data_IF_837732070178
#
_entry.id   IF_837732070178
#
_cell.length_a   1.000
_cell.length_b   1.000
_cell.length_c   1.000
_cell.angle_alpha   90.00
_cell.angle_beta   90.00
_cell.angle_gamma   90.00
#
_symmetry.space_group_name_H-M   'P 1'
#
loop_
_entity.id
_entity.type
_entity.pdbx_description
1 polymer ?
#
# COMPACT_ATOMS: atom_id res chain seq x y z
N UNK A 1 8.14 1.33 7.74
CA UNK A 1 7.88 2.73 8.60
C UNK A 1 8.44 2.08 9.96
N UNK A 2 8.33 3.40 10.88
CA UNK A 2 8.71 3.46 11.94
C UNK A 2 8.00 2.49 13.14
N UNK A 3 8.76 1.38 13.60
CA UNK A 3 7.48 0.37 14.87
C UNK A 3 7.16 1.54 15.54
N UNK A 4 8.07 2.34 16.36
CA UNK A 4 7.21 2.96 17.21
C UNK A 4 6.34 4.00 17.09
N UNK A 5 5.69 4.21 15.85
CA UNK A 5 4.94 5.05 15.59
C UNK A 5 3.26 4.49 15.67
N UNK A 6 3.36 3.33 16.03
CA UNK A 6 2.07 2.32 16.41
C UNK A 6 2.25 1.94 17.72
N UNK A 7 3.28 2.23 18.63
CA UNK A 7 3.41 1.43 20.33
C UNK A 7 2.80 2.19 21.41
N UNK A 8 3.07 2.63 22.06
CA UNK A 8 2.27 3.67 23.08
C UNK A 8 3.18 3.59 24.52
N UNK A 9 3.45 4.39 25.55
CA UNK A 9 4.59 4.35 26.39
C UNK A 9 5.70 3.55 26.65
N UNK A 10 6.21 2.94 27.59
CA UNK A 10 7.67 2.82 27.55
C UNK A 10 8.19 2.12 26.28
N UNK A 11 7.49 1.35 25.88
CA UNK A 11 7.81 0.59 23.98
C UNK A 11 8.00 1.61 22.77
N UNK A 12 7.36 2.66 22.77
CA UNK A 12 7.18 3.44 21.97
C UNK A 12 8.53 4.14 22.35
N UNK A 13 8.67 4.79 23.49
CA UNK A 13 10.25 5.47 23.97
C UNK A 13 11.10 4.37 23.23
N UNK A 14 11.27 3.68 23.79
CA UNK A 14 12.49 2.12 23.34
C UNK A 14 12.75 2.34 21.85
N UNK A 15 11.88 2.06 21.23
CA UNK A 15 12.08 1.90 19.69
C UNK A 15 12.38 3.47 19.15
N UNK A 16 11.89 4.25 19.82
CA UNK A 16 12.38 5.88 19.00
C UNK A 16 13.51 5.85 19.35
N UNK A 17 14.19 5.24 20.71
CA UNK A 17 15.71 5.72 21.08
C UNK A 17 16.65 4.56 20.40
N UNK A 18 16.02 3.76 20.12
CA UNK A 18 16.77 2.45 19.66
C UNK A 18 17.18 3.13 17.70
N UNK A 19 15.93 3.73 17.25
CA UNK A 19 16.18 4.13 15.78
C UNK A 19 17.02 5.28 15.62
N UNK A 20 17.13 6.16 17.00
CA UNK A 20 18.05 7.14 17.06
C UNK A 20 19.59 6.92 17.18
N UNK A 21 19.84 5.68 17.77
CA UNK A 21 21.51 5.41 18.09
C UNK A 21 21.59 4.95 16.51
N UNK A 22 20.87 3.97 15.75
CA UNK A 22 20.77 2.89 14.73
C UNK A 22 21.35 4.16 13.88
N UNK A 23 20.78 5.21 13.66
CA UNK A 23 20.97 6.20 12.28
C UNK A 23 22.06 7.02 12.96
N UNK A 24 22.09 7.39 14.11
CA UNK A 24 23.70 8.41 14.93
C UNK A 24 24.87 7.71 14.36
N UNK A 25 24.94 6.59 14.53
CA UNK A 25 25.54 5.58 14.38
C UNK A 25 26.21 5.04 13.23
N UNK A 26 24.81 5.87 12.03
CA UNK A 26 25.34 5.20 10.23
C UNK A 26 25.86 6.65 9.61
N UNK A 27 26.50 6.30 9.06
CA UNK A 27 27.37 7.00 7.95
C UNK A 27 26.04 8.33 7.32
N UNK A 28 25.69 7.65 6.69
CA UNK A 28 24.19 7.84 6.20
C UNK A 28 23.24 7.07 5.47
N UNK A 29 22.12 7.99 5.43
CA UNK A 29 20.74 7.18 5.84
C UNK A 29 19.54 7.04 4.67
N UNK A 30 19.59 5.94 3.85
CA UNK A 30 18.44 6.00 2.75
C UNK A 30 16.95 6.08 3.73
N UNK A 31 16.29 6.63 3.14
CA UNK A 31 14.92 6.48 3.56
C UNK A 31 14.39 6.30 2.50
N UNK A 32 13.16 5.90 2.51
CA UNK A 32 12.58 5.14 1.55
C UNK A 32 11.34 6.09 1.42
N UNK A 33 10.77 7.24 1.40
CA UNK A 33 9.67 7.93 1.25
C UNK A 33 10.35 9.88 1.73
N UNK A 34 10.16 10.71 0.88
CA UNK A 34 10.28 12.13 1.33
C UNK A 34 9.33 12.52 2.44
N UNK A 35 8.12 12.14 2.71
CA UNK A 35 7.13 12.20 3.42
C UNK A 35 8.01 11.86 4.45
N UNK A 36 8.19 10.95 4.89
CA UNK A 36 8.78 9.74 6.14
C UNK A 36 10.06 10.54 6.13
N UNK A 37 10.90 11.05 5.54
CA UNK A 37 12.66 11.54 5.95
C UNK A 37 12.11 12.79 6.26
N UNK A 38 11.00 14.02 5.87
CA UNK A 38 10.32 14.96 6.90
C UNK A 38 9.47 14.64 8.43
N UNK A 39 9.02 13.50 8.32
CA UNK A 39 8.61 13.12 9.31
C UNK A 39 9.80 13.12 9.94
N UNK A 40 10.81 11.72 10.21
CA UNK A 40 12.13 11.79 10.74
C UNK A 40 12.42 12.65 11.57
N UNK A 41 13.05 13.36 10.56
CA UNK A 41 13.72 15.20 10.74
C UNK A 41 12.45 15.95 11.81
N UNK A 42 11.32 15.41 11.43
CA UNK A 42 10.46 16.48 12.70
C UNK A 42 10.52 15.81 14.24
N UNK A 43 11.02 14.69 13.93
CA UNK A 43 11.29 13.63 15.47
C UNK A 43 12.43 13.77 15.94
N UNK A 44 13.05 14.17 15.69
CA UNK A 44 14.19 14.46 15.86
C UNK A 44 15.21 13.09 15.78
N UNK A 45 14.80 12.15 14.68
CA UNK A 45 15.23 10.79 14.94
C UNK A 45 16.48 10.71 13.52
N UNK A 46 16.84 11.80 12.62
CA UNK A 46 17.85 11.81 11.59
C UNK A 46 18.14 13.10 11.38
N UNK A 47 19.16 13.53 10.79
CA UNK A 47 19.17 14.75 10.40
C UNK A 47 19.18 15.09 8.60
N UNK A 48 19.01 16.31 8.63
CA UNK A 48 18.61 16.79 7.01
C UNK A 48 20.14 15.73 6.35
N UNK A 49 21.37 16.23 6.91
CA UNK A 49 22.74 16.01 6.40
C UNK A 49 23.06 14.44 6.14
N UNK A 50 22.76 13.75 7.01
CA UNK A 50 23.27 12.52 7.15
C UNK A 50 21.92 11.71 6.50
N UNK A 51 20.93 12.04 5.61
CA UNK A 51 19.82 11.17 5.08
C UNK A 51 19.36 11.75 3.66
N UNK A 52 19.02 10.92 3.07
CA UNK A 52 18.68 11.10 1.54
C UNK A 52 17.43 10.38 1.24
N UNK A 53 17.06 10.84 0.19
CA UNK A 53 15.47 9.65 -0.67
C UNK A 53 16.24 9.46 -1.95
N UNK A 54 15.96 8.29 -2.36
CA UNK A 54 16.42 7.71 -3.69
C UNK A 54 15.69 8.68 -4.56
N UNK A 55 15.67 9.09 -5.31
CA UNK A 55 14.94 9.62 -6.48
C UNK A 55 13.32 10.16 -6.21
N UNK A 56 12.20 9.73 -6.50
CA UNK A 56 11.09 9.77 -6.06
C UNK A 56 10.46 8.82 -4.70
N UNK A 57 11.55 8.57 -4.19
CA UNK A 57 11.75 7.25 -3.50
C UNK A 57 11.61 5.58 -3.64
N UNK A 58 11.26 4.66 -2.45
CA UNK A 58 10.90 3.05 -3.21
C UNK A 58 12.35 2.80 -3.73
N UNK A 59 13.39 2.33 -2.90
CA UNK A 59 14.74 2.15 -3.12
C UNK A 59 15.20 0.70 -4.35
N UNK A 60 13.97 -0.13 -3.93
CA UNK A 60 13.94 -1.85 -4.80
C UNK A 60 12.83 -1.06 -6.38
N UNK A 61 12.40 -0.20 -6.57
CA UNK A 61 11.55 -0.01 -8.05
C UNK A 61 10.22 -1.36 -7.67
N UNK A 62 9.50 -1.02 -8.85
CA UNK A 62 8.81 -2.23 -9.61
C UNK A 62 9.56 -2.85 -10.61
N UNK A 63 9.23 -4.34 -11.15
CA UNK A 63 9.29 -5.01 -12.85
C UNK A 63 8.44 -4.76 -13.09
N UNK A 64 8.06 -3.52 -14.15
CA UNK A 64 7.32 -3.44 -14.74
C UNK A 64 6.80 -4.81 -16.03
N UNK A 65 7.58 -5.92 -15.67
CA UNK A 65 7.03 -6.72 -16.90
C UNK A 65 6.34 -7.90 -16.15
N UNK A 66 7.00 -8.40 -15.25
CA UNK A 66 6.08 -9.18 -14.04
C UNK A 66 4.75 -8.13 -13.83
N UNK A 67 4.91 -7.06 -13.14
CA UNK A 67 3.78 -6.39 -12.70
C UNK A 67 3.07 -5.59 -13.79
N UNK A 68 2.44 -6.43 -14.62
CA UNK A 68 1.62 -6.10 -15.64
C UNK A 68 -0.02 -6.56 -15.81
N UNK A 69 -0.52 -5.90 -15.85
CA UNK A 69 -2.70 -6.38 -15.96
C UNK A 69 -2.84 -6.87 -17.32
N UNK A 70 -3.07 -8.32 -17.05
CA UNK A 70 -3.41 -9.07 -17.61
C UNK A 70 -4.89 -9.85 -18.03
N UNK A 71 -5.75 -9.61 -18.85
CA UNK A 71 -7.30 -9.96 -18.53
C UNK A 71 -7.25 -11.76 -18.33
N UNK A 72 -6.48 -11.94 -18.72
CA UNK A 72 -6.80 -13.84 -18.49
C UNK A 72 -6.78 -13.79 -16.50
N UNK A 73 -5.36 -13.22 -16.25
CA UNK A 73 -5.63 -13.28 -15.19
C UNK A 73 -7.16 -12.84 -14.09
N UNK A 74 -7.81 -12.02 -14.37
CA UNK A 74 -8.57 -11.20 -14.00
C UNK A 74 -9.86 -12.13 -14.15
N UNK A 75 -10.51 -12.92 -15.49
CA UNK A 75 -11.12 -14.19 -15.64
C UNK A 75 -11.04 -14.79 -14.62
N UNK A 76 -9.78 -15.62 -14.95
CA UNK A 76 -9.43 -16.86 -14.69
C UNK A 76 -9.53 -16.67 -12.75
N UNK A 77 -9.43 -15.56 -12.29
CA UNK A 77 -9.55 -15.73 -10.36
C UNK A 77 -10.91 -15.19 -10.53
N UNK A 78 -11.21 -14.51 -10.84
CA UNK A 78 -12.74 -13.88 -10.81
C UNK A 78 -13.87 -15.52 -10.92
N UNK A 79 -13.54 -16.38 -12.19
CA UNK A 79 -14.41 -17.46 -12.41
C UNK A 79 -13.97 -18.63 -10.94
N UNK A 80 -12.56 -18.58 -10.65
CA UNK A 80 -12.26 -19.15 -9.03
C UNK A 80 -13.23 -19.07 -7.73
N UNK A 81 -13.07 -18.18 -7.77
CA UNK A 81 -13.96 -17.29 -6.69
C UNK A 81 -15.40 -16.91 -6.45
N UNK A 82 -16.09 -17.29 -7.87
CA UNK A 82 -17.75 -17.13 -8.32
C UNK A 82 -18.23 -16.02 -8.09
N UNK A 83 -16.83 -14.63 -8.75
CA UNK A 83 -17.08 -13.47 -8.61
C UNK A 83 -17.29 -13.19 -9.85
N UNK A 84 -19.10 -12.58 -10.57
CA UNK A 84 -18.95 -12.42 -11.59
C UNK A 84 -18.65 -10.68 -11.76
N UNK A 85 -18.64 -10.66 -13.81
CA UNK A 85 -18.03 -9.92 -14.17
C UNK A 85 -18.30 -8.45 -13.63
N UNK A 86 -19.71 -8.06 -13.69
CA UNK A 86 -20.45 -7.01 -12.90
C UNK A 86 -20.18 -6.09 -11.44
N UNK A 87 -19.47 -7.49 -10.50
CA UNK A 87 -18.95 -7.21 -9.06
C UNK A 87 -17.81 -6.89 -8.98
N UNK A 88 -18.01 -5.48 -8.06
CA UNK A 88 -16.92 -4.19 -7.22
C UNK A 88 -16.25 -5.50 -6.80
N UNK A 89 -14.93 -5.46 -7.07
CA UNK A 89 -13.99 -6.15 -5.96
C UNK A 89 -12.76 -5.52 -5.35
N UNK A 90 -12.96 -4.78 -3.66
CA UNK A 90 -11.63 -4.67 -3.51
C UNK A 90 -10.82 -5.62 -2.94
N UNK A 91 -9.78 -5.06 -3.37
CA UNK A 91 -8.30 -5.72 -2.60
C UNK A 91 -7.48 -5.26 -1.71
N UNK A 92 -7.37 -5.96 -0.64
CA UNK A 92 -6.03 -5.63 -0.10
C UNK A 92 -5.37 -7.00 -0.35
N UNK A 93 -3.55 -6.60 -0.24
CA UNK A 93 -2.33 -7.53 -0.40
C UNK A 93 -1.40 -7.43 0.37
N UNK A 94 -0.93 -7.98 1.48
CA UNK A 94 0.35 -7.19 2.70
C UNK A 94 -0.34 -8.83 3.95
N UNK A 95 0.71 -8.62 4.66
CA UNK A 95 0.63 -8.83 6.11
C UNK A 95 -1.02 -8.75 6.91
N UNK A 96 -1.92 -9.60 7.58
CA UNK A 96 -3.12 -9.05 7.89
C UNK A 96 -2.56 -9.12 9.40
N UNK A 97 -2.63 -7.92 9.87
CA UNK A 97 -2.55 -7.29 11.44
C UNK A 97 -2.85 -6.00 11.38
N UNK A 98 -2.55 -5.41 12.95
CA UNK A 98 -3.16 -4.51 13.45
C UNK A 98 -2.54 -3.14 12.49
N UNK A 99 -1.37 -3.25 12.54
CA UNK A 99 -0.50 -2.23 11.75
C UNK A 99 -0.99 -1.58 10.25
N UNK A 100 -1.54 -2.81 9.87
CA UNK A 100 -2.15 -2.65 8.13
C UNK A 100 -3.52 -2.16 8.06
N UNK A 101 -3.89 -1.95 9.07
CA UNK A 101 -5.59 -1.48 9.55
C UNK A 101 -6.58 -2.26 8.89
N UNK A 102 -6.23 -3.76 8.45
CA UNK A 102 -7.52 -4.79 7.83
C UNK A 102 -8.98 -5.17 8.81
N UNK A 103 -8.51 -4.72 9.72
CA UNK A 103 -10.05 -4.55 10.84
C UNK A 103 -10.78 -3.14 10.57
N UNK A 104 -10.31 -1.83 10.11
CA UNK A 104 -11.16 -1.10 9.97
C UNK A 104 -11.73 -1.25 8.41
N UNK A 105 -11.05 -2.02 7.96
CA UNK A 105 -11.28 -2.04 6.24
C UNK A 105 -12.63 -3.47 6.39
N UNK A 106 -12.20 -4.04 6.63
CA UNK A 106 -13.61 -4.82 7.19
C UNK A 106 -14.31 -5.00 7.30
N UNK A 107 -14.25 -3.21 8.84
CA UNK A 107 -15.59 -3.22 9.72
C UNK A 107 -16.14 -2.30 8.40
N UNK A 108 -15.47 -1.35 8.04
CA UNK A 108 -15.89 -0.72 6.74
C UNK A 108 -16.59 -1.29 5.63
N UNK A 109 -16.53 -1.99 5.08
CA UNK A 109 -16.74 -3.11 3.97
C UNK A 109 -18.03 -3.65 4.71
N UNK A 110 -18.23 -4.30 5.55
CA UNK A 110 -19.28 -4.74 6.13
C UNK A 110 -20.55 -3.51 5.99
N UNK A 111 -20.08 -2.07 6.30
CA UNK A 111 -21.25 -1.35 6.18
C UNK A 111 -21.55 -1.28 4.66
N UNK A 112 -20.75 -1.05 3.44
CA UNK A 112 -20.70 -1.13 2.51
C UNK A 112 -21.34 -2.09 1.82
N UNK A 113 -21.12 -3.34 1.77
CA UNK A 113 -21.90 -4.26 1.13
C UNK A 113 -23.73 -4.54 1.45
N UNK A 114 -23.86 -4.25 2.68
CA UNK A 114 -25.25 -4.16 3.14
C UNK A 114 -26.13 -3.07 1.81
N UNK A 115 -25.29 -2.09 0.98
CA UNK A 115 -26.09 -1.15 0.23
C UNK A 115 -26.13 -1.76 -1.38
N UNK A 116 -24.57 -2.69 -1.62
CA UNK A 116 -24.28 -3.04 -3.29
C UNK A 116 -23.19 -4.07 -3.12
N UNK A 117 -23.67 -5.02 -4.14
CA UNK A 117 -23.13 -6.18 -4.59
C UNK A 117 -21.31 -6.16 -4.72
N UNK A 118 -20.85 -6.00 -4.02
CA UNK A 118 -19.11 -5.84 -3.69
C UNK A 118 -18.51 -7.47 -3.16
N UNK A 119 -17.07 -7.21 -3.20
CA UNK A 119 -16.55 -8.19 -2.11
C UNK A 119 -14.94 -7.25 -2.15
N UNK A 120 -14.72 -8.02 -1.07
CA UNK A 120 -13.60 -8.20 -0.06
C UNK A 120 -12.28 -8.65 -0.41
N UNK A 121 -11.61 -9.32 -1.27
CA UNK A 121 -10.82 -9.87 -1.23
C UNK A 121 -9.00 -9.59 -0.64
N UNK A 122 -9.21 -10.65 0.63
CA UNK A 122 -8.06 -9.93 1.80
C UNK A 122 -6.26 -11.14 1.20
N UNK A 123 -5.26 -10.94 0.35
CA UNK A 123 -4.54 -11.61 0.38
C UNK A 123 -2.83 -11.13 1.48
N UNK A 124 -2.45 -12.56 1.98
CA UNK A 124 -1.69 -12.44 2.67
C UNK A 124 -1.69 -13.30 3.95
N UNK A 125 -0.71 -13.36 4.43
CA UNK A 125 -0.51 -14.29 5.97
C UNK A 125 -1.22 -13.78 7.04
N UNK A 126 -2.22 -13.95 7.85
CA UNK A 126 -2.71 -13.46 9.09
C UNK A 126 -1.40 -13.59 10.44
N UNK A 127 -1.38 -12.74 10.73
CA UNK A 127 -0.53 -12.56 11.95
C UNK A 127 -1.51 -12.25 13.33
N UNK A 128 -3.09 -12.27 13.05
CA UNK A 128 -3.77 -11.91 13.82
C UNK A 128 -4.96 -12.64 14.06
N UNK A 129 -5.11 -13.73 14.50
CA UNK A 129 -6.38 -14.44 14.46
C UNK A 129 -7.57 -14.42 14.74
N UNK A 130 -7.74 -13.36 15.21
CA UNK A 130 -9.35 -12.40 15.55
C UNK A 130 -9.51 -11.78 14.38
N UNK A 131 -8.63 -11.73 13.40
CA UNK A 131 -9.28 -11.10 12.39
C UNK A 131 -9.92 -12.45 11.89
N UNK A 132 -9.93 -13.56 11.76
CA UNK A 132 -10.79 -14.46 11.36
C UNK A 132 -11.91 -14.64 11.59
N UNK A 133 -12.46 -14.76 13.26
CA UNK A 133 -13.86 -14.59 13.55
C UNK A 133 -15.01 -13.57 12.32
N UNK A 134 -14.04 -12.21 11.88
CA UNK A 134 -14.44 -10.80 11.41
C UNK A 134 -14.87 -11.85 10.16
N UNK A 135 -14.56 -12.79 9.38
CA UNK A 135 -14.72 -12.93 8.01
C UNK A 135 -15.34 -14.53 8.08
N UNK A 136 -15.93 -15.28 8.99
CA UNK A 136 -15.98 -16.69 9.01
C UNK A 136 -17.39 -17.11 8.82
N UNK A 137 -18.39 -15.80 8.40
CA UNK A 137 -19.81 -15.98 7.94
C UNK A 137 -20.12 -15.57 7.02
N UNK A 138 -18.94 -14.51 6.11
CA UNK A 138 -19.50 -13.75 5.10
C UNK A 138 -18.94 -14.10 4.06
N UNK A 139 -19.74 -14.69 2.91
CA UNK A 139 -19.38 -15.09 1.91
C UNK A 139 -18.68 -14.07 0.85
N UNK A 140 -18.77 -12.89 0.99
CA UNK A 140 -18.30 -11.81 0.20
C UNK A 140 -16.47 -11.22 1.16
N UNK A 141 -16.31 -11.37 2.35
CA UNK A 141 -14.89 -11.25 2.09
C UNK A 141 -14.29 -12.69 2.44
N UNK A 142 -13.37 -12.41 1.09
CA UNK A 142 -12.71 -13.77 0.48
C UNK A 142 -11.40 -13.58 1.33
N UNK A 143 -11.08 -14.48 1.77
CA UNK A 143 -9.61 -14.44 2.50
C UNK A 143 -8.75 -15.60 1.63
N UNK A 144 -7.62 -14.98 1.30
CA UNK A 144 -6.72 -16.34 0.05
C UNK A 144 -4.97 -16.19 1.09
N UNK A 145 -4.99 -16.60 1.80
CA UNK A 145 -3.56 -16.52 2.63
C UNK A 145 -2.28 -15.77 1.97
N UNK A 146 -0.94 -16.53 1.95
CA UNK A 146 -0.43 -16.28 1.14
C UNK A 146 0.11 -16.39 -0.45
N UNK A 147 0.40 -15.22 -0.70
CA UNK A 147 1.18 -15.54 -2.58
C UNK A 147 1.89 -15.25 -3.04
N UNK A 148 2.58 -16.31 -4.30
CA UNK A 148 3.88 -15.71 -4.54
C UNK A 148 3.95 -15.29 -5.86
N UNK A 149 1.93 -14.64 -6.63
CA UNK A 149 2.46 -14.62 -7.39
C UNK A 149 1.21 -12.90 -7.29
N UNK A 150 1.74 -12.32 -6.76
CA UNK A 150 0.42 -10.84 -6.29
C UNK A 150 -0.02 -10.01 -7.59
N UNK A 151 0.68 -10.09 -8.25
CA UNK A 151 0.16 -9.62 -9.97
C UNK A 151 -1.03 -9.79 -10.39
N UNK A 152 -1.60 -11.30 -10.36
CA UNK A 152 -2.93 -12.26 -10.51
C UNK A 152 -3.61 -11.03 -9.63
N UNK A 153 -3.48 -10.78 -8.61
CA UNK A 153 -4.78 -10.51 -7.69
C UNK A 153 -4.75 -9.16 -7.95
N UNK A 154 -3.74 -8.54 -8.77
CA UNK A 154 -3.62 -6.85 -9.16
C UNK A 154 -4.79 -6.99 -9.99
N UNK A 155 -4.38 -7.67 -11.03
CA UNK A 155 -5.10 -7.86 -12.24
C UNK A 155 -6.89 -8.25 -12.04
N UNK A 156 -7.38 -9.00 -11.21
CA UNK A 156 -8.55 -9.61 -10.75
C UNK A 156 -9.30 -8.13 -10.20
N UNK A 157 -8.68 -7.58 -9.32
CA UNK A 157 -9.59 -6.14 -8.69
C UNK A 157 -9.82 -5.32 -9.52
N UNK A 158 -10.70 -4.11 -8.63
CA UNK A 158 -10.71 -2.61 -9.27
C UNK A 158 -10.20 -1.73 -9.02
N UNK A 159 -9.68 -1.90 -7.28
CA UNK A 159 -8.83 -0.92 -6.86
C UNK A 159 -8.43 -1.93 -5.69
N UNK A 160 -7.29 -1.64 -4.91
CA UNK A 160 -6.19 -1.85 -4.01
C UNK A 160 -6.66 -0.78 -2.74
N UNK A 161 -7.26 -1.27 -1.49
CA UNK A 161 -6.95 -1.10 -0.46
C UNK A 161 -6.24 -1.21 0.38
N UNK A 162 -5.22 0.13 1.00
CA UNK A 162 -3.82 -0.25 1.78
C UNK A 162 -4.47 1.07 3.12
N UNK A 163 -5.37 0.31 4.46
CA UNK A 163 -5.67 1.15 5.47
C UNK A 163 -4.67 1.24 6.41
N UNK A 164 -3.28 1.19 5.84
CA UNK A 164 -2.43 1.09 7.02
C UNK A 164 -1.56 2.30 7.71
N UNK A 165 -1.83 2.02 8.58
CA UNK A 165 -1.16 2.64 10.32
C UNK A 165 0.16 3.17 10.09
N UNK A 166 1.09 2.76 9.46
CA UNK A 166 2.58 3.38 9.27
C UNK A 166 2.94 2.36 7.85
N UNK A 167 3.87 3.14 7.09
CA UNK A 167 4.30 2.30 6.12
C UNK A 167 5.69 3.41 5.78
N UNK A 168 6.54 3.13 5.05
CA UNK A 168 7.99 3.49 4.69
C UNK A 168 7.82 4.34 3.37
N UNK A 169 7.29 3.36 2.38
CA UNK A 169 6.47 4.17 0.82
C UNK A 169 5.28 3.26 0.67
N UNK A 170 5.14 2.31 0.81
CA UNK A 170 4.23 1.14 0.44
C UNK A 170 4.39 1.05 -0.92
N UNK A 171 5.22 0.18 -0.83
CA UNK A 171 5.36 -0.61 -2.35
C UNK A 171 4.58 -1.16 -3.16
N UNK A 172 3.83 -2.09 -2.19
CA UNK A 172 2.16 -2.48 -2.96
C UNK A 172 1.60 -1.93 -3.85
N UNK A 173 1.68 -0.44 -3.83
CA UNK A 173 1.46 0.60 -4.11
C UNK A 173 1.58 0.91 -5.60
N UNK A 174 3.03 0.92 -5.93
CA UNK A 174 3.21 1.32 -7.07
C UNK A 174 3.41 -0.11 -8.04
N UNK A 175 3.16 -1.31 -7.40
CA UNK A 175 3.35 -2.64 -7.69
C UNK A 175 1.70 -3.01 -8.47
N UNK A 176 0.94 -2.68 -7.53
CA UNK A 176 -0.51 -2.53 -8.08
C UNK A 176 -0.95 -1.22 -9.51
N UNK A 177 -0.44 -0.28 -9.18
CA UNK A 177 -0.18 1.04 -10.14
C UNK A 177 0.07 0.00 -11.68
N UNK A 178 1.26 -0.22 -11.51
CA UNK A 178 1.74 -1.26 -13.03
C UNK A 178 0.72 -2.37 -13.25
N UNK A 179 -0.04 -2.49 -12.72
CA UNK A 179 -1.14 -4.11 -12.71
C UNK A 179 -2.33 -2.84 -13.16
N UNK A 180 -2.28 -1.23 -13.66
CA UNK A 180 -3.19 -0.28 -14.13
C UNK A 180 -4.51 -0.47 -12.61
N UNK A 181 -4.13 -0.56 -11.73
CA UNK A 181 -4.96 -0.49 -10.22
C UNK A 181 -4.79 0.64 -9.19
N UNK A 182 -5.53 1.80 -9.31
CA UNK A 182 -5.56 2.42 -8.47
C UNK A 182 -5.99 2.17 -7.37
N UNK A 183 -4.93 2.75 -6.00
CA UNK A 183 -4.94 2.89 -4.78
C UNK A 183 -5.69 3.29 -3.95
N UNK A 184 -6.77 3.47 -2.93
CA UNK A 184 -7.52 3.96 -1.80
C UNK A 184 -6.59 3.62 -0.71
N UNK A 185 -5.85 4.55 -0.22
CA UNK A 185 -4.81 4.34 1.13
C UNK A 185 -5.01 5.23 2.12
N UNK A 186 -4.55 4.86 3.21
CA UNK A 186 -4.48 6.30 4.53
C UNK A 186 -3.31 7.31 3.92
N UNK A 187 -4.36 8.27 4.08
CA UNK A 187 -3.05 9.91 4.43
C UNK A 187 -2.35 9.92 5.87
N UNK A 188 -1.22 9.05 5.46
CA UNK A 188 0.06 8.87 6.22
C UNK A 188 1.40 9.27 5.49
N UNK A 189 2.57 9.51 5.90
CA UNK A 189 3.80 9.36 5.31
C UNK A 189 4.05 7.92 4.68
N UNK A 190 4.48 8.10 3.36
CA UNK A 190 4.80 6.94 2.84
C UNK A 190 4.06 6.65 1.64
N UNK A 191 2.74 6.99 1.95
CA UNK A 191 1.20 6.21 1.29
C UNK A 191 1.55 7.34 0.10
N UNK A 192 1.58 8.68 1.17
CA UNK A 192 1.34 10.23 0.53
C UNK A 192 2.40 10.01 -0.63
N UNK A 193 3.65 9.58 -0.25
CA UNK A 193 4.71 9.64 -2.19
C UNK A 193 4.51 8.60 -2.87
N UNK A 194 3.80 7.48 -2.69
CA UNK A 194 3.30 6.62 -3.35
C UNK A 194 2.18 6.58 -4.08
N UNK A 195 0.80 7.39 -3.41
CA UNK A 195 0.00 7.95 -4.56
C UNK A 195 0.14 9.37 -4.67
N UNK A 196 -1.04 9.76 -5.70
CA UNK A 196 -1.02 11.35 -6.43
C UNK A 196 -2.80 11.34 -6.49
N UNK A 197 -2.95 12.15 -5.58
CA UNK A 197 -4.68 12.10 -4.38
C UNK A 197 -5.67 12.93 -6.14
N UNK A 198 -6.45 12.09 -6.07
CA UNK A 198 -7.24 12.33 -7.38
C UNK A 198 -6.84 12.23 -8.92
N UNK A 199 -5.38 11.48 -8.78
CA UNK A 199 -4.81 11.16 -10.34
C UNK A 199 -4.57 9.64 -10.35
N UNK A 200 -4.10 9.09 -9.46
CA UNK A 200 -3.51 8.09 -9.26
C UNK A 200 -4.51 6.82 -7.95
N UNK A 201 -5.01 7.26 -7.38
CA UNK A 201 -6.08 7.17 -6.31
C UNK A 201 -7.03 7.75 -5.36
N UNK A 202 -6.82 7.85 -4.22
CA UNK A 202 -7.78 8.75 -3.34
C UNK A 202 -7.16 8.24 -1.72
N UNK A 203 -7.29 8.91 -0.97
CA UNK A 203 -7.01 9.54 0.42
C UNK A 203 -8.08 9.14 0.99
N UNK A 204 -7.72 8.43 2.71
CA UNK A 204 -8.65 8.26 4.10
C UNK A 204 -7.98 8.77 4.65
N UNK A 205 -8.87 8.82 5.61
CA UNK A 205 -8.23 9.17 7.26
C UNK A 205 -7.59 8.16 8.12
N UNK A 206 -6.12 7.73 8.16
CA UNK A 206 -6.11 6.49 8.82
C UNK A 206 -7.04 6.50 10.29
N UNK A 207 -7.23 4.95 10.72
CA UNK A 207 -7.77 4.62 11.73
C UNK A 207 -9.26 5.04 11.21
N UNK A 208 -10.05 5.78 10.56
CA UNK A 208 -11.38 6.61 10.47
C UNK A 208 -12.23 5.56 9.17
N UNK A 209 -13.06 4.61 10.01
CA UNK A 209 -13.93 3.36 9.26
C UNK A 209 -14.90 4.23 8.81
N UNK A 210 -15.71 4.95 9.24
CA UNK A 210 -16.58 6.14 8.21
C UNK A 210 -15.92 6.97 6.99
N UNK A 211 -14.71 7.19 7.57
CA UNK A 211 -14.11 7.83 6.03
C UNK A 211 -14.21 6.82 5.25
N UNK A 212 -13.36 5.98 5.44
CA UNK A 212 -13.00 4.69 4.27
C UNK A 212 -14.42 4.09 3.97
N UNK A 213 -14.93 4.26 4.46
CA UNK A 213 -16.81 4.02 4.09
C UNK A 213 -17.40 4.86 3.14
N UNK A 214 -16.97 6.25 3.26
CA UNK A 214 -17.61 7.25 2.27
C UNK A 214 -16.80 7.56 0.91
N UNK A 215 -15.31 6.57 1.41
CA UNK A 215 -14.39 7.13 0.42
C UNK A 215 -14.86 5.40 -0.94
N UNK A 216 -15.03 4.54 -0.06
CA UNK A 216 -15.53 3.10 -0.83
C UNK A 216 -16.59 3.21 -2.05
N UNK A 217 -17.71 4.20 -1.18
CA UNK A 217 -19.35 4.26 -1.70
C UNK A 217 -19.22 5.49 -2.72
N UNK A 218 -18.32 6.28 -2.46
CA UNK A 218 -17.78 7.34 -3.57
C UNK A 218 -17.19 6.28 -4.80
N UNK A 219 -16.49 5.73 -4.29
CA UNK A 219 -15.74 4.74 -5.60
C UNK A 219 -16.58 4.19 -6.32
N UNK A 220 -17.13 3.13 -5.79
CA UNK A 220 -18.73 2.20 -6.49
C UNK A 220 -19.13 3.04 -7.44
N UNK A 221 -20.03 4.41 -7.13
CA UNK A 221 -20.48 5.09 -7.99
C UNK A 221 -19.48 6.10 -9.00
N UNK A 222 -18.37 6.32 -9.23
CA UNK A 222 -17.22 6.49 -9.95
C UNK A 222 -16.15 5.45 -10.75
N UNK A 223 -17.10 4.81 -10.84
CA UNK A 223 -16.17 3.41 -11.59
C UNK A 223 -15.11 3.71 -13.09
N UNK A 224 -15.79 5.00 -13.69
CA UNK A 224 -15.15 5.71 -14.89
C UNK A 224 -13.88 6.09 -14.66
N UNK A 225 -13.84 6.59 -13.17
CA UNK A 225 -12.62 7.39 -12.69
C UNK A 225 -11.60 6.39 -12.69
N UNK A 226 -11.72 4.98 -12.41
CA UNK A 226 -10.77 4.31 -11.76
C UNK A 226 -10.27 3.59 -12.89
N UNK A 227 -10.51 3.41 -13.94
CA UNK A 227 -9.75 3.73 -15.13
C UNK A 227 -8.34 4.42 -15.67
N UNK A 228 -9.21 5.37 -15.52
CA UNK A 228 -8.46 6.81 -16.18
C UNK A 228 -7.18 6.73 -15.25
N UNK A 229 -7.19 6.64 -13.72
CA UNK A 229 -6.49 6.69 -12.41
C UNK A 229 -5.68 5.35 -12.54
N UNK A 230 -5.83 4.12 -13.24
CA UNK A 230 -5.16 2.99 -12.92
C UNK A 230 -4.43 3.02 -14.18
N UNK A 231 -4.90 3.75 -15.47
CA UNK A 231 -3.93 3.84 -16.37
C UNK A 231 -2.30 5.26 -15.82
N UNK A 232 -2.81 6.22 -15.16
CA UNK A 232 -1.69 7.09 -14.76
C UNK A 232 -1.04 6.52 -13.93
N UNK A 233 -1.57 6.28 -12.99
CA UNK A 233 -0.51 5.14 -12.08
C UNK A 233 0.64 4.26 -12.72
N UNK A 234 0.26 3.40 -13.66
CA UNK A 234 0.64 2.37 -14.46
C UNK A 234 1.98 3.78 -15.32
N UNK A 235 1.60 4.69 -16.09
CA UNK A 235 2.50 5.73 -16.19
C UNK A 235 3.72 6.08 -15.46
N UNK A 236 2.84 6.51 -14.44
CA UNK A 236 4.14 7.08 -12.91
C UNK A 236 5.04 6.22 -12.63
N UNK A 237 4.36 4.82 -12.61
CA UNK A 237 5.46 3.48 -12.37
C UNK A 237 6.52 3.37 -13.26
N UNK A 238 6.11 3.51 -14.48
CA UNK A 238 7.13 3.43 -15.89
C UNK A 238 8.32 4.23 -15.56
N UNK A 239 7.57 5.38 -15.09
CA UNK A 239 8.75 6.72 -15.60
C UNK A 239 9.48 7.02 -14.30
N UNK A 240 8.92 6.59 -13.39
CA UNK A 240 9.37 7.08 -11.83
C UNK A 240 10.03 5.60 -10.84
N UNK A 241 8.96 4.54 -10.91
CA UNK A 241 9.45 3.14 -10.15
C UNK A 241 10.07 1.96 -10.77
N UNK A 242 10.34 1.98 -11.89
CA UNK A 242 10.60 0.78 -12.95
C UNK A 242 12.10 0.24 -11.97
N UNK A 243 12.53 -0.26 -12.51
CA UNK A 243 13.57 -1.49 -10.96
C UNK A 243 14.78 -1.16 -11.75
N UNK A 244 15.03 -1.13 -13.17
CA UNK A 244 16.19 -1.27 -13.73
C UNK A 244 16.67 0.09 -13.31
N UNK A 245 15.64 1.34 -13.53
CA UNK A 245 15.94 2.76 -13.60
C UNK A 245 16.63 2.94 -12.13
N UNK A 246 15.42 2.53 -11.19
CA UNK A 246 16.07 2.77 -9.68
C UNK A 246 17.50 1.98 -9.45
N UNK A 247 18.02 0.85 -9.70
CA UNK A 247 18.75 0.20 -9.67
C UNK A 247 20.08 1.07 -9.91
N UNK A 248 19.92 1.81 -11.26
CA UNK A 248 20.94 2.88 -11.83
C UNK A 248 21.41 3.99 -10.70
N UNK A 249 19.76 4.71 -10.38
CA UNK A 249 19.94 5.50 -9.69
C UNK A 249 21.01 5.32 -8.04
N UNK A 250 20.34 3.97 -7.48
CA UNK A 250 21.21 3.43 -6.46
C UNK A 250 22.49 3.03 -6.61
N UNK A 251 23.04 2.83 -7.61
CA UNK A 251 24.54 2.52 -8.12
C UNK A 251 25.07 4.19 -8.03
N UNK A 252 24.97 4.99 -8.93
CA UNK A 252 25.01 6.30 -8.83
C UNK A 252 25.32 7.19 -7.67
N UNK A 253 24.48 7.32 -6.62
CA UNK A 253 23.82 7.70 -5.30
C UNK A 253 24.86 6.35 -4.40
N UNK A 254 25.57 5.39 -4.46
CA UNK A 254 26.94 4.76 -4.23
C UNK A 254 27.74 4.99 -4.26
N UNK A 255 28.28 5.34 -5.47
CA UNK A 255 29.35 5.45 -6.31
C UNK A 255 30.15 6.98 -5.80
N UNK A 256 28.78 7.81 -5.74
CA UNK A 256 28.99 9.48 -5.47
C UNK A 256 29.11 9.44 -3.52
N UNK A 257 29.02 8.55 -2.99
CA UNK A 257 29.28 8.38 -1.58
C UNK A 257 30.74 7.76 -1.16
N UNK A 258 30.97 6.92 -2.20
CA UNK A 258 32.39 6.32 -1.68
C UNK A 258 33.32 7.03 -2.19
N UNK A 259 33.68 7.80 -3.19
CA UNK A 259 34.31 8.97 -3.84
C UNK A 259 34.21 9.89 -3.02
#
# INVERSE_FOLDING_TARGET
GQVWVTKKGFAQIFYKILDKIIFNLSHHVLVDSHSQKKFLISKKIISKNKSSVLFNGSVGGVNINKFKYKKINRNLLRSKLKIYKNNFVFLYLGRINKDKGVLDLIKAFKKVQKLHNVFLVLVGPIENHRIKNYTNKNKKIIFIGKTLSPEKWFSMADILCLPSYREGFGSVVIEAGSCNLPTLGSSIYGITDAIVENQTGFFHKVGNINDIQKKMLFIIKNKRLLRKYGLRASERVKKNFEENMMSQKLLEFINFRVN
#
